data_IF_654363232972
#
_entry.id   IF_654363232972
#
_cell.length_a   1.000
_cell.length_b   1.000
_cell.length_c   1.000
_cell.angle_alpha   90.00
_cell.angle_beta   90.00
_cell.angle_gamma   90.00
#
_symmetry.space_group_name_H-M   'P 1'
#
loop_
_entity.id
_entity.type
_entity.pdbx_description
1 polymer ?
#
# COMPACT_ATOMS: atom_id res chain seq x y z
N UNK A 1 -9.97 8.56 -2.18
CA UNK A 1 -9.47 8.00 -3.16
C UNK A 1 -9.39 8.37 -4.51
N UNK A 2 -8.60 9.09 -5.40
CA UNK A 2 -8.67 9.09 -6.67
C UNK A 2 -7.65 8.62 -7.23
N UNK A 3 -8.41 7.64 -8.68
CA UNK A 3 -7.37 7.19 -9.06
C UNK A 3 -6.88 7.70 -10.47
N UNK A 4 -5.31 8.22 -10.59
CA UNK A 4 -5.24 9.30 -11.52
C UNK A 4 -4.39 8.14 -12.23
N UNK A 5 -4.49 8.68 -13.79
CA UNK A 5 -3.67 8.14 -14.38
C UNK A 5 -2.33 9.15 -15.47
N UNK A 6 -1.46 8.49 -15.76
CA UNK A 6 -0.09 9.15 -16.09
C UNK A 6 0.49 8.75 -17.66
N UNK A 7 0.83 8.86 -18.55
CA UNK A 7 1.35 8.08 -19.75
C UNK A 7 2.41 8.48 -20.40
N UNK A 8 3.44 8.15 -20.97
CA UNK A 8 4.63 8.39 -21.55
C UNK A 8 4.88 7.26 -23.29
N UNK A 9 5.01 7.92 -23.99
CA UNK A 9 5.37 7.57 -25.15
C UNK A 9 6.79 8.02 -25.15
N UNK A 10 7.41 6.81 -25.25
CA UNK A 10 8.89 6.78 -25.38
C UNK A 10 9.70 5.90 -26.74
N UNK A 11 9.73 7.09 -27.97
CA UNK A 11 10.55 6.55 -29.16
C UNK A 11 12.03 6.74 -28.89
N UNK A 12 12.72 5.14 -29.58
CA UNK A 12 14.20 5.33 -29.79
C UNK A 12 14.61 5.12 -31.31
N UNK A 13 14.17 5.82 -32.06
CA UNK A 13 15.25 6.17 -33.22
C UNK A 13 16.18 5.10 -33.34
N UNK A 14 17.06 5.74 -32.92
CA UNK A 14 18.57 4.98 -33.07
C UNK A 14 18.43 3.04 -32.01
N UNK A 15 17.68 2.72 -31.89
CA UNK A 15 17.75 1.26 -31.35
C UNK A 15 18.56 0.28 -31.56
N UNK A 16 18.81 0.15 -33.27
CA UNK A 16 19.90 -0.68 -32.97
C UNK A 16 21.21 -0.95 -33.25
N UNK A 17 21.55 0.88 -32.93
CA UNK A 17 22.68 1.35 -32.81
C UNK A 17 22.94 1.48 -31.66
N UNK A 18 22.42 1.49 -31.21
CA UNK A 18 22.30 1.49 -29.71
C UNK A 18 23.31 0.09 -28.68
N UNK A 19 21.93 -0.92 -29.59
CA UNK A 19 21.79 -2.11 -28.96
C UNK A 19 22.94 -3.08 -29.52
N UNK A 20 23.49 -2.13 -30.77
CA UNK A 20 25.18 -3.02 -30.92
C UNK A 20 25.80 -2.45 -30.21
N UNK A 21 26.28 -1.09 -29.97
CA UNK A 21 27.11 -0.79 -29.34
C UNK A 21 27.17 -1.63 -27.65
N UNK A 22 26.07 -1.92 -27.20
CA UNK A 22 25.89 -2.23 -25.91
C UNK A 22 26.46 -4.11 -26.17
N UNK A 23 27.65 -4.56 -27.26
CA UNK A 23 28.20 -5.88 -27.04
C UNK A 23 29.35 -5.73 -26.62
N UNK A 24 30.22 -4.62 -25.81
CA UNK A 24 31.32 -4.47 -24.84
C UNK A 24 30.92 -3.55 -23.73
N UNK A 25 29.45 -3.33 -23.44
CA UNK A 25 29.35 -2.65 -22.17
C UNK A 25 27.85 -2.65 -21.67
N UNK A 26 27.67 -2.32 -20.83
CA UNK A 26 25.67 -2.57 -20.38
C UNK A 26 25.71 -0.94 -20.49
N UNK A 27 24.63 -0.95 -21.35
CA UNK A 27 23.71 0.74 -21.59
C UNK A 27 22.99 0.30 -21.33
N UNK A 28 22.33 1.64 -20.32
CA UNK A 28 21.46 2.47 -19.60
C UNK A 28 20.86 3.56 -20.41
N UNK A 29 19.77 3.62 -20.54
CA UNK A 29 18.63 4.75 -20.87
C UNK A 29 17.68 5.13 -20.50
N UNK A 30 17.31 5.94 -20.24
CA UNK A 30 15.82 6.80 -19.11
C UNK A 30 15.41 7.86 -20.15
N UNK A 31 14.05 7.56 -20.06
CA UNK A 31 12.89 8.67 -20.69
C UNK A 31 13.29 10.28 -20.45
N UNK A 32 12.44 11.34 -20.80
CA UNK A 32 12.03 12.52 -19.75
C UNK A 32 11.21 11.74 -18.43
N UNK A 33 11.18 12.43 -17.58
CA UNK A 33 10.54 12.43 -16.36
C UNK A 33 8.91 12.76 -16.95
N UNK A 34 7.74 12.28 -16.32
CA UNK A 34 6.71 12.30 -16.57
C UNK A 34 5.69 11.95 -14.83
N UNK A 35 4.81 12.74 -15.39
CA UNK A 35 3.65 13.16 -13.65
C UNK A 35 2.60 13.18 -14.19
N UNK A 36 1.84 13.24 -13.00
CA UNK A 36 0.77 14.13 -12.76
C UNK A 36 0.42 15.44 -12.52
N UNK A 37 -0.22 16.31 -13.15
CA UNK A 37 -0.37 17.90 -12.94
C UNK A 37 -1.00 17.84 -10.89
N UNK A 38 -2.09 16.50 -11.42
CA UNK A 38 -2.94 16.65 -10.00
C UNK A 38 -1.99 16.12 -8.48
N UNK A 39 -0.61 15.45 -9.08
CA UNK A 39 0.02 15.42 -8.14
C UNK A 39 1.73 15.55 -8.50
N UNK A 40 2.14 16.42 -8.49
CA UNK A 40 3.52 16.91 -8.75
C UNK A 40 4.65 16.14 -8.05
N UNK A 41 4.07 15.75 -6.78
CA UNK A 41 5.19 15.21 -6.25
C UNK A 41 6.22 14.03 -6.67
N UNK A 42 5.18 12.89 -7.21
CA UNK A 42 6.08 11.99 -7.45
C UNK A 42 6.06 12.29 -9.35
N UNK A 43 6.96 11.71 -9.77
CA UNK A 43 6.88 11.42 -10.65
C UNK A 43 7.79 10.23 -11.42
N UNK A 44 7.69 9.59 -12.91
CA UNK A 44 8.30 8.46 -13.62
C UNK A 44 8.95 8.31 -14.51
N UNK A 45 9.79 7.72 -14.81
CA UNK A 45 10.65 7.77 -15.70
C UNK A 45 10.60 6.53 -16.25
N UNK A 46 10.66 5.69 -17.79
CA UNK A 46 11.10 4.82 -18.43
C UNK A 46 12.48 4.53 -18.49
N UNK A 47 12.99 2.88 -17.91
CA UNK A 47 14.43 2.43 -17.89
C UNK A 47 14.71 1.58 -18.53
N UNK A 48 15.52 1.92 -19.99
CA UNK A 48 15.82 0.44 -20.66
C UNK A 48 17.16 0.31 -20.02
N UNK A 49 17.30 -0.89 -20.62
CA UNK A 49 19.11 -1.43 -20.42
C UNK A 49 19.31 -2.88 -21.26
N UNK A 50 20.32 -2.56 -21.65
CA UNK A 50 21.10 -3.21 -22.81
C UNK A 50 21.53 -4.23 -21.82
N UNK A 51 22.05 -5.63 -21.72
CA UNK A 51 22.84 -6.43 -21.62
C UNK A 51 23.19 -7.67 -22.41
N UNK A 52 24.46 -7.49 -22.80
CA UNK A 52 25.13 -8.51 -24.07
C UNK A 52 26.24 -9.90 -23.19
N UNK A 53 26.71 -10.11 -21.91
CA UNK A 53 27.36 -10.35 -20.99
C UNK A 53 27.16 -11.76 -21.12
N UNK A 54 25.85 -12.16 -20.94
CA UNK A 54 24.98 -13.31 -20.65
C UNK A 54 24.27 -13.54 -21.60
N UNK A 55 24.24 -12.94 -22.80
CA UNK A 55 22.89 -13.27 -24.29
C UNK A 55 22.02 -11.96 -24.34
N UNK A 56 21.24 -12.14 -25.43
CA UNK A 56 20.72 -10.34 -26.04
C UNK A 56 19.30 -10.57 -25.24
N UNK A 57 19.59 -9.17 -23.59
CA UNK A 57 18.88 -9.35 -23.14
C UNK A 57 18.61 -7.87 -22.91
N UNK A 58 17.00 -7.57 -22.91
CA UNK A 58 16.45 -6.22 -22.97
C UNK A 58 15.72 -6.10 -21.52
N UNK A 59 16.11 -5.34 -20.45
CA UNK A 59 15.72 -4.78 -19.48
C UNK A 59 14.78 -3.63 -19.48
N UNK A 60 13.05 -3.46 -19.39
CA UNK A 60 12.61 -2.56 -19.45
C UNK A 60 11.57 -2.26 -17.79
N UNK A 61 11.82 -1.20 -17.15
CA UNK A 61 10.93 -1.21 -15.89
C UNK A 61 10.89 0.43 -15.52
N UNK A 62 9.83 0.67 -15.23
CA UNK A 62 9.32 1.87 -14.58
C UNK A 62 10.14 2.63 -13.37
N UNK A 63 10.77 3.39 -13.28
CA UNK A 63 11.09 3.98 -12.24
C UNK A 63 10.45 5.24 -11.48
N UNK A 64 9.64 4.84 -10.30
CA UNK A 64 9.05 6.01 -9.99
C UNK A 64 10.39 7.29 -8.70
N UNK A 65 9.82 8.55 -9.28
CA UNK A 65 10.68 9.63 -8.29
C UNK A 65 9.87 10.38 -7.18
N UNK A 66 10.19 9.70 -5.79
CA UNK A 66 9.60 10.40 -5.04
C UNK A 66 8.26 9.51 -4.53
N UNK A 67 7.69 9.55 -3.41
CA UNK A 67 6.68 11.04 -3.09
C UNK A 67 8.30 11.31 -1.76
N UNK A 68 8.07 12.76 -2.07
CA UNK A 68 9.84 13.26 -1.34
C UNK A 68 9.25 13.31 0.30
N UNK A 69 7.99 13.08 0.51
CA UNK A 69 7.40 13.26 2.27
C UNK A 69 6.77 11.80 2.81
N UNK A 70 7.06 11.47 3.88
CA UNK A 70 6.15 9.97 3.91
C UNK A 70 4.95 9.52 4.18
N UNK A 71 3.96 11.17 3.71
CA UNK A 71 3.12 10.79 4.65
C UNK A 71 2.09 11.14 2.83
N UNK A 72 2.69 11.37 1.71
CA UNK A 72 2.13 11.04 0.46
C UNK A 72 2.67 9.30 0.33
N UNK A 73 2.20 8.64 0.41
CA UNK A 73 2.18 7.25 0.26
C UNK A 73 1.35 7.02 -1.41
N UNK A 74 1.70 6.74 -2.42
CA UNK A 74 1.31 6.00 -4.09
C UNK A 74 1.33 5.25 -4.30
N UNK A 75 0.26 4.16 -4.21
CA UNK A 75 -0.01 3.21 -5.23
C UNK A 75 0.26 3.16 -6.53
N UNK A 76 1.35 2.58 -6.94
CA UNK A 76 1.48 2.56 -8.42
C UNK A 76 1.27 1.45 -8.97
N UNK A 77 0.00 1.19 -10.08
CA UNK A 77 -0.01 0.01 -11.13
C UNK A 77 0.42 0.61 -12.24
N UNK A 78 1.04 -0.37 -12.79
CA UNK A 78 1.97 0.03 -14.35
C UNK A 78 1.42 -0.83 -15.75
N UNK A 79 1.09 -0.35 -17.04
CA UNK A 79 1.51 -1.65 -17.82
C UNK A 79 2.65 -0.93 -18.87
N UNK A 80 3.85 -1.24 -19.44
CA UNK A 80 4.67 -1.02 -20.36
C UNK A 80 4.02 -1.97 -21.32
N UNK A 81 4.19 -1.46 -22.61
CA UNK A 81 3.98 -1.72 -24.30
C UNK A 81 5.14 -1.57 -25.23
N UNK A 82 5.52 -2.53 -25.62
CA UNK A 82 6.35 -2.46 -26.57
C UNK A 82 6.16 -2.64 -28.07
N UNK A 83 6.07 -1.61 -28.77
CA UNK A 83 5.31 -1.65 -29.85
C UNK A 83 6.64 -1.50 -30.86
N UNK A 84 7.02 -2.66 -31.97
CA UNK A 84 8.25 -2.19 -33.03
C UNK A 84 7.39 -1.50 -34.07
N UNK A 85 7.86 -0.61 -34.25
CA UNK A 85 7.30 0.24 -35.71
C UNK A 85 7.95 -0.21 -37.22
N UNK A 86 7.99 -0.02 -38.12
CA UNK A 86 7.94 -0.28 -39.65
C UNK A 86 9.27 0.06 -40.30
N UNK A 87 9.71 0.90 -39.04
CA UNK A 87 10.97 1.71 -39.32
C UNK A 87 12.24 1.05 -38.03
N UNK A 88 11.97 0.12 -37.98
CA UNK A 88 13.38 -0.71 -36.71
C UNK A 88 13.31 0.08 -35.99
N UNK A 89 12.49 1.11 -35.31
CA UNK A 89 12.51 1.79 -33.76
C UNK A 89 11.55 0.94 -32.57
N UNK A 90 12.19 1.42 -31.64
CA UNK A 90 11.45 0.56 -30.58
C UNK A 90 10.45 1.91 -30.07
N UNK A 91 9.01 1.44 -29.94
CA UNK A 91 8.28 2.43 -29.38
C UNK A 91 7.92 1.85 -28.11
N UNK A 92 7.77 2.41 -26.85
CA UNK A 92 7.72 1.56 -25.55
C UNK A 92 6.25 3.01 -25.17
N UNK A 93 5.34 2.16 -24.57
CA UNK A 93 4.20 3.43 -24.66
C UNK A 93 3.88 2.46 -22.80
N UNK A 94 3.75 3.70 -21.58
CA UNK A 94 3.81 3.01 -20.28
C UNK A 94 2.73 4.15 -20.01
N UNK A 95 1.66 3.21 -19.56
CA UNK A 95 0.36 3.92 -18.62
C UNK A 95 0.77 3.75 -17.23
N UNK A 96 0.42 4.44 -16.27
CA UNK A 96 0.62 4.70 -14.84
C UNK A 96 -0.80 5.02 -14.14
N UNK A 97 -1.40 3.96 -13.63
CA UNK A 97 -2.35 4.08 -12.54
C UNK A 97 -1.97 4.28 -11.29
N UNK A 98 -2.29 5.72 -10.60
CA UNK A 98 -2.09 5.47 -9.37
C UNK A 98 -2.90 6.16 -8.57
N UNK A 99 -3.28 5.55 -7.13
CA UNK A 99 -4.00 5.80 -6.22
C UNK A 99 -3.51 6.86 -4.99
N UNK A 100 -3.59 7.70 -5.09
CA UNK A 100 -3.81 9.18 -4.30
C UNK A 100 -4.53 9.53 -3.39
N UNK A 101 -4.13 9.49 -1.76
CA UNK A 101 -5.14 10.38 -1.23
C UNK A 101 -4.65 11.87 -0.95
N UNK A 102 -5.70 12.34 -1.66
CA UNK A 102 -5.50 14.20 -1.43
C UNK A 102 -5.92 14.40 0.23
N UNK A 103 -4.29 14.42 1.28
CA UNK A 103 -4.53 14.74 2.43
C UNK A 103 -4.55 16.20 2.97
N UNK A 104 -4.59 16.80 1.83
CA UNK A 104 -5.17 18.76 1.72
C UNK A 104 -6.46 18.54 1.74
N UNK A 105 -7.47 17.66 1.79
CA UNK A 105 -9.00 17.74 1.53
C UNK A 105 -9.46 17.22 2.73
N UNK A 106 -8.43 17.06 4.20
CA UNK A 106 -8.68 16.48 5.62
C UNK A 106 -8.84 18.02 5.86
N UNK A 107 -10.27 18.01 6.68
CA UNK A 107 -10.58 19.03 7.44
C UNK A 107 -9.37 19.46 8.04
N UNK A 108 -8.18 20.54 7.91
CA UNK A 108 -7.34 20.88 9.00
C UNK A 108 -7.93 21.40 9.82
N UNK A 109 -8.70 20.99 10.90
CA UNK A 109 -9.29 21.19 12.07
C UNK A 109 -8.20 20.94 13.50
N UNK A 110 -7.08 21.79 13.88
CA UNK A 110 -6.16 21.22 14.21
C UNK A 110 -6.69 21.45 15.63
N UNK A 111 -7.91 21.04 16.53
CA UNK A 111 -8.44 20.86 17.48
C UNK A 111 -8.72 19.82 18.44
N UNK A 112 -7.67 19.57 19.36
CA UNK A 112 -8.33 18.32 20.63
C UNK A 112 -9.57 18.01 20.94
N UNK A 113 -10.28 18.68 20.56
CA UNK A 113 -11.74 18.61 21.02
C UNK A 113 -12.72 18.12 19.22
N UNK A 114 -12.00 17.43 17.88
CA UNK A 114 -11.84 17.24 16.91
C UNK A 114 -13.58 16.12 16.93
N UNK A 115 -14.55 15.83 17.97
CA UNK A 115 -15.51 14.81 18.22
C UNK A 115 -16.71 16.09 18.32
N UNK A 116 -16.22 16.60 19.22
CA UNK A 116 -17.62 17.50 20.10
C UNK A 116 -18.39 18.27 19.19
N UNK A 117 -17.98 19.67 18.41
CA UNK A 117 -18.46 20.05 18.12
C UNK A 117 -19.47 20.25 16.86
N UNK A 118 -20.73 20.16 16.52
CA UNK A 118 -21.54 20.19 15.46
C UNK A 118 -21.29 18.19 15.02
N UNK A 119 -20.97 17.62 16.15
CA UNK A 119 -21.31 16.16 16.39
C UNK A 119 -23.01 15.64 15.85
N UNK A 120 -22.80 15.28 14.69
CA UNK A 120 -24.48 14.55 14.28
C UNK A 120 -23.87 13.03 14.39
N UNK A 121 -23.25 12.30 14.74
CA UNK A 121 -22.95 10.79 15.16
C UNK A 121 -22.55 10.78 16.23
N UNK A 122 -22.87 9.56 16.94
CA UNK A 122 -22.22 8.76 18.20
C UNK A 122 -21.99 7.39 17.52
N UNK A 123 -20.63 7.15 17.95
CA UNK A 123 -20.07 5.87 18.39
C UNK A 123 -19.98 5.45 19.42
N UNK A 124 -21.02 4.31 19.90
CA UNK A 124 -21.16 3.00 21.04
C UNK A 124 -19.83 2.49 20.50
N UNK A 125 -18.72 1.95 21.44
CA UNK A 125 -17.97 0.86 21.01
C UNK A 125 -17.31 0.65 22.94
N UNK A 126 -17.74 -0.70 23.14
CA UNK A 126 -17.83 -0.96 24.85
C UNK A 126 -18.72 -0.41 25.70
N UNK A 127 -17.83 0.49 26.27
CA UNK A 127 -18.56 1.34 27.13
C UNK A 127 -18.91 2.90 27.21
N UNK A 128 -17.99 2.91 25.88
CA UNK A 128 -17.67 4.47 25.13
C UNK A 128 -18.65 4.61 24.52
N UNK A 129 -18.66 6.31 24.72
CA UNK A 129 -19.41 6.99 23.28
C UNK A 129 -18.27 7.49 22.96
N UNK A 130 -17.95 7.91 21.53
CA UNK A 130 -17.28 8.50 21.07
C UNK A 130 -18.13 9.95 19.76
N UNK A 131 -18.39 10.89 19.90
CA UNK A 131 -18.66 11.68 19.16
C UNK A 131 -18.36 12.27 18.06
N UNK A 132 -18.67 12.19 16.78
CA UNK A 132 -18.13 12.42 15.33
C UNK A 132 -19.09 12.73 14.46
N UNK A 133 -18.32 12.72 12.93
CA UNK A 133 -19.47 13.86 12.30
C UNK A 133 -19.53 12.85 10.96
N UNK A 134 -21.00 12.53 10.59
CA UNK A 134 -21.89 11.32 9.17
C UNK A 134 -20.55 11.99 8.21
N UNK A 135 -20.50 12.89 8.34
CA UNK A 135 -20.46 13.31 7.04
C UNK A 135 -18.44 12.81 6.64
N UNK A 136 -17.92 12.81 8.02
CA UNK A 136 -16.25 12.58 7.88
C UNK A 136 -16.42 11.06 7.50
N UNK A 137 -17.20 10.76 8.19
CA UNK A 137 -17.10 8.54 8.26
C UNK A 137 -17.24 8.70 6.95
N UNK A 138 -18.58 8.88 5.78
CA UNK A 138 -18.84 8.65 4.73
C UNK A 138 -18.16 8.92 3.91
N UNK A 139 -17.32 9.79 4.09
CA UNK A 139 -16.08 10.77 3.11
C UNK A 139 -14.93 9.56 3.26
N UNK A 140 -14.31 8.88 3.95
CA UNK A 140 -13.54 8.71 4.69
C UNK A 140 -13.99 6.24 4.18
N UNK A 141 -14.95 5.86 4.33
CA UNK A 141 -15.74 4.80 4.51
C UNK A 141 -16.69 4.47 3.77
N UNK A 142 -16.65 3.80 2.47
CA UNK A 142 -17.79 3.03 1.87
C UNK A 142 -18.70 2.33 2.69
N UNK A 143 -18.23 2.03 3.78
CA UNK A 143 -19.03 1.18 4.63
C UNK A 143 -20.05 1.90 5.31
N UNK A 144 -19.59 3.42 5.77
CA UNK A 144 -20.08 4.32 6.87
C UNK A 144 -20.87 5.33 5.41
N UNK A 145 -20.75 5.63 4.40
CA UNK A 145 -21.40 6.14 3.45
C UNK A 145 -22.69 5.19 3.21
N UNK A 146 -22.45 3.60 2.73
CA UNK A 146 -24.14 2.64 2.62
C UNK A 146 -24.88 2.79 3.84
N UNK A 147 -23.78 2.85 5.16
CA UNK A 147 -24.81 2.93 6.46
C UNK A 147 -25.41 4.06 6.38
N UNK A 148 -25.05 5.35 5.99
CA UNK A 148 -26.24 6.46 6.35
C UNK A 148 -27.29 6.45 5.05
N UNK A 149 -26.63 6.32 3.89
CA UNK A 149 -27.93 6.75 2.78
C UNK A 149 -28.80 5.48 2.69
N UNK A 150 -28.79 4.40 3.37
CA UNK A 150 -30.20 3.40 3.54
C UNK A 150 -30.89 4.17 4.50
N UNK A 151 -31.92 4.44 3.60
CA UNK A 151 -33.13 4.91 4.43
C UNK A 151 -33.51 3.92 4.72
N UNK A 152 -34.18 3.82 6.37
CA UNK A 152 -34.62 3.23 7.16
C UNK A 152 -34.31 2.22 8.27
N UNK A 153 -32.59 2.55 8.01
CA UNK A 153 -31.43 1.80 9.82
C UNK A 153 -31.39 3.33 10.58
N UNK A 154 -31.37 2.40 11.88
CA UNK A 154 -31.13 3.17 13.02
C UNK A 154 -29.83 4.83 12.58
N UNK A 155 -29.20 4.06 12.15
CA UNK A 155 -27.67 4.81 11.73
C UNK A 155 -28.23 5.97 11.18
N UNK A 156 -29.03 5.52 10.17
CA UNK A 156 -29.35 6.99 8.75
C UNK A 156 -30.67 7.84 9.92
N UNK A 157 -30.94 7.04 10.69
CA UNK A 157 -31.92 8.06 11.48
C UNK A 157 -31.42 9.12 12.89
N UNK A 158 -30.80 8.16 12.99
CA UNK A 158 -30.12 8.79 14.81
C UNK A 158 -28.77 8.99 14.76
N UNK A 159 -28.03 8.77 13.83
CA UNK A 159 -26.66 8.93 13.88
C UNK A 159 -25.81 8.29 14.84
N UNK A 160 -26.49 6.99 15.64
CA UNK A 160 -25.94 5.78 16.44
C UNK A 160 -24.90 4.73 15.53
N UNK A 161 -24.02 4.43 15.57
CA UNK A 161 -23.18 3.32 14.90
C UNK A 161 -22.74 2.89 16.46
N UNK A 162 -23.06 1.06 16.39
CA UNK A 162 -22.38 0.48 17.24
C UNK A 162 -21.27 -0.48 16.73
N UNK A 163 -20.07 -0.39 17.05
CA UNK A 163 -18.79 -1.06 16.90
C UNK A 163 -18.41 -2.56 18.08
N UNK A 164 -18.67 -3.35 18.16
CA UNK A 164 -18.81 -4.07 19.37
C UNK A 164 -17.36 -5.14 19.47
N UNK A 165 -16.85 -5.30 18.09
CA UNK A 165 -15.52 -6.04 17.64
C UNK A 165 -14.10 -5.29 17.63
N UNK A 166 -14.39 -4.16 18.14
CA UNK A 166 -12.97 -3.58 18.27
C UNK A 166 -12.51 -2.40 19.25
N UNK A 167 -11.92 -2.07 19.76
CA UNK A 167 -10.46 -1.44 20.89
C UNK A 167 -11.40 0.13 20.99
N UNK A 168 -12.29 0.67 21.77
CA UNK A 168 -12.12 2.32 21.78
C UNK A 168 -10.51 2.85 21.48
N UNK A 169 -9.65 2.09 21.54
CA UNK A 169 -8.65 3.13 21.10
C UNK A 169 -7.94 2.93 19.42
N UNK A 170 -8.81 1.53 18.94
CA UNK A 170 -8.47 1.72 17.60
C UNK A 170 -9.25 2.39 16.97
N UNK A 171 -10.75 2.37 17.58
CA UNK A 171 -11.67 3.37 16.96
C UNK A 171 -11.21 5.19 17.02
N UNK A 172 -10.54 5.48 18.15
CA UNK A 172 -10.14 6.28 18.09
C UNK A 172 -8.85 6.84 16.97
N UNK A 173 -8.26 5.90 16.64
CA UNK A 173 -6.91 6.20 15.89
C UNK A 173 -7.49 6.01 14.65
N UNK A 174 -8.72 5.30 14.06
CA UNK A 174 -9.25 5.27 12.42
C UNK A 174 -9.89 6.78 12.57
N UNK A 175 -10.31 7.70 13.85
CA UNK A 175 -10.93 8.87 13.63
C UNK A 175 -10.21 9.72 13.20
N UNK A 176 -9.21 10.01 14.55
CA UNK A 176 -7.71 10.88 14.24
C UNK A 176 -7.34 10.64 12.96
N UNK A 177 -7.07 9.74 12.10
CA UNK A 177 -6.58 9.47 10.78
C UNK A 177 -7.80 10.23 10.01
N UNK A 178 -8.94 9.66 10.16
CA UNK A 178 -10.07 10.56 9.53
C UNK A 178 -10.16 12.21 9.56
N UNK A 179 -9.31 12.42 9.97
CA UNK A 179 -9.44 14.24 10.34
C UNK A 179 -8.32 14.85 9.96
N UNK A 180 -6.97 14.13 10.60
CA UNK A 180 -5.83 14.51 10.13
C UNK A 180 -4.82 13.94 9.17
N UNK A 181 -5.29 12.70 9.32
CA UNK A 181 -4.75 12.14 7.98
C UNK A 181 -3.37 11.09 8.76
N UNK A 182 -3.21 11.50 9.67
CA UNK A 182 -2.14 11.30 11.01
C UNK A 182 -2.59 10.15 12.26
N UNK A 183 -1.49 9.25 12.41
CA UNK A 183 -1.99 8.76 13.51
C UNK A 183 -0.82 8.75 14.84
N UNK A 184 -0.66 9.07 15.88
CA UNK A 184 0.61 9.16 16.46
C UNK A 184 1.64 7.54 16.41
N UNK A 185 3.11 7.54 16.53
CA UNK A 185 3.29 6.48 16.05
C UNK A 185 3.53 5.72 17.69
N UNK A 186 3.35 6.12 18.85
CA UNK A 186 3.08 5.52 19.69
C UNK A 186 1.69 4.63 19.89
N UNK A 187 0.63 5.36 19.36
CA UNK A 187 -0.56 4.42 19.05
C UNK A 187 -0.11 3.31 18.12
N UNK A 188 0.60 3.84 17.23
CA UNK A 188 0.37 2.35 16.23
C UNK A 188 1.59 1.35 16.70
N UNK A 189 2.70 1.70 17.65
CA UNK A 189 3.19 1.09 17.94
C UNK A 189 2.49 -0.09 18.78
N UNK A 190 1.54 0.43 19.66
CA UNK A 190 0.51 -0.33 20.60
C UNK A 190 -0.87 -0.90 20.02
N UNK A 191 -1.05 -0.60 19.11
CA UNK A 191 -2.73 -1.01 18.51
C UNK A 191 -2.86 -1.23 16.67
N UNK A 192 -1.71 -1.36 16.07
CA UNK A 192 -1.92 -1.43 14.63
C UNK A 192 -2.29 -2.55 14.46
N UNK A 193 -2.60 -3.68 14.99
CA UNK A 193 -3.41 -4.68 14.36
C UNK A 193 -4.29 -4.58 14.60
N UNK A 194 -4.98 -3.80 15.76
CA UNK A 194 -6.51 -3.64 15.75
C UNK A 194 -7.01 -2.44 14.82
N UNK A 195 -6.28 -1.24 14.69
CA UNK A 195 -6.02 -0.32 13.68
C UNK A 195 -6.24 -1.26 12.54
N UNK A 196 -5.65 -1.94 12.04
CA UNK A 196 -5.76 -2.70 10.77
C UNK A 196 -6.86 -3.30 10.23
N UNK A 197 -7.40 -3.66 11.62
CA UNK A 197 -8.60 -4.63 11.44
C UNK A 197 -9.95 -4.03 11.50
N UNK A 198 -10.17 -3.05 11.76
CA UNK A 198 -11.14 -2.07 11.93
C UNK A 198 -11.43 -1.38 10.45
N UNK A 199 -9.72 -0.49 10.13
CA UNK A 199 -10.08 -0.15 8.48
C UNK A 199 -10.47 -0.85 8.04
N UNK A 200 -9.81 -2.48 7.90
CA UNK A 200 -10.62 -3.61 6.92
C UNK A 200 -12.12 -3.60 7.53
N UNK A 201 -12.29 -3.86 7.91
CA UNK A 201 -13.96 -3.89 8.32
C UNK A 201 -14.92 -2.91 7.80
N UNK A 202 -14.13 -1.65 7.99
CA UNK A 202 -14.65 -0.18 7.16
C UNK A 202 -14.22 0.06 5.90
N UNK A 203 -13.08 -0.71 5.14
CA UNK A 203 -12.79 -0.48 3.94
C UNK A 203 -12.21 0.66 4.06
N UNK A 204 -10.91 1.48 5.08
CA UNK A 204 -10.52 2.40 4.94
C UNK A 204 -9.17 1.95 4.32
N UNK A 205 -9.07 1.84 2.70
CA UNK A 205 -7.94 1.49 2.00
C UNK A 205 -6.37 2.04 2.71
N UNK A 206 -6.53 3.25 2.58
CA UNK A 206 -4.84 3.86 3.33
C UNK A 206 -4.77 3.63 4.39
N UNK A 207 -5.89 3.63 5.58
CA UNK A 207 -5.24 3.28 6.45
C UNK A 207 -4.94 1.87 6.69
N UNK A 208 -5.46 0.56 6.26
CA UNK A 208 -4.84 -0.42 6.10
C UNK A 208 -3.35 -0.47 5.76
N UNK A 209 -3.27 0.14 4.01
CA UNK A 209 -2.11 0.03 3.74
C UNK A 209 -0.85 0.84 4.80
N UNK A 210 -1.25 1.93 5.39
CA UNK A 210 -0.62 2.27 6.36
C UNK A 210 -0.17 1.60 7.51
N UNK A 211 -1.05 0.92 8.25
CA UNK A 211 -0.74 -0.09 9.17
C UNK A 211 0.02 -1.63 8.55
N UNK A 212 -0.07 -1.32 7.35
CA UNK A 212 0.66 -2.94 6.51
C UNK A 212 2.11 -2.49 6.98
N UNK A 213 2.73 -0.97 6.06
CA UNK A 213 3.63 -0.67 5.81
C UNK A 213 4.59 -0.28 7.07
N UNK A 214 3.87 -0.19 7.79
CA UNK A 214 4.50 0.25 9.42
C UNK A 214 4.96 -0.64 10.57
N UNK A 215 3.94 -2.40 9.80
CA UNK A 215 4.59 -3.53 10.51
C UNK A 215 5.24 -3.90 9.59
N UNK A 216 5.00 -3.57 8.73
CA UNK A 216 6.73 -4.33 8.01
C UNK A 216 7.62 -3.63 7.52
N UNK A 217 8.12 -2.31 8.62
CA UNK A 217 8.95 -1.50 8.85
C UNK A 217 9.69 -2.07 10.04
N UNK A 218 8.75 -3.32 10.91
CA UNK A 218 9.50 -3.22 12.32
C UNK A 218 9.50 -5.03 12.96
N UNK A 219 9.30 -5.89 11.37
CA UNK A 219 9.04 -7.05 11.31
C UNK A 219 10.80 -8.10 12.08
N UNK A 220 9.87 -8.52 13.42
CA UNK A 220 11.49 -9.78 14.21
C UNK A 220 10.17 -11.00 14.29
N UNK A 221 11.60 -11.74 15.40
CA UNK A 221 10.89 -13.00 15.45
C UNK A 221 9.86 -12.98 16.25
N UNK A 222 9.46 -12.08 17.21
CA UNK A 222 8.50 -12.54 18.47
C UNK A 222 7.40 -11.67 17.69
N UNK A 223 7.24 -10.71 17.02
CA UNK A 223 5.93 -10.21 16.04
C UNK A 223 5.09 -10.94 15.24
N UNK A 224 6.10 -12.11 13.92
CA UNK A 224 5.95 -12.51 12.91
C UNK A 224 5.01 -13.36 12.53
N UNK A 225 4.63 -13.91 14.01
CA UNK A 225 3.77 -14.72 14.15
C UNK A 225 2.16 -14.33 13.81
N UNK A 226 2.33 -13.11 14.81
CA UNK A 226 1.03 -12.24 15.02
C UNK A 226 0.34 -11.47 13.83
N UNK A 227 1.80 -11.18 12.65
CA UNK A 227 1.43 -10.39 11.24
C UNK A 227 1.00 -11.91 10.70
N UNK A 228 1.72 -13.17 10.91
CA UNK A 228 0.90 -14.48 10.14
C UNK A 228 -0.77 -14.71 9.96
N UNK A 229 -1.24 -14.23 11.14
CA UNK A 229 -2.51 -14.52 11.30
C UNK A 229 -3.00 -12.82 11.00
N UNK A 230 -2.73 -11.91 10.81
CA UNK A 230 -3.06 -10.99 10.44
C UNK A 230 -3.41 -11.09 8.65
N UNK A 231 -2.76 -11.51 8.06
CA UNK A 231 -2.64 -11.80 6.48
C UNK A 231 -3.27 -13.12 6.34
N UNK A 232 -3.44 -14.23 7.22
CA UNK A 232 -4.11 -15.45 7.34
C UNK A 232 -5.52 -14.81 6.71
N UNK A 233 -6.16 -13.84 8.09
CA UNK A 233 -7.44 -13.50 8.44
C UNK A 233 -8.00 -12.54 7.37
N UNK A 234 -7.17 -11.56 7.31
CA UNK A 234 -8.04 -10.37 6.29
C UNK A 234 -6.88 -9.97 5.11
N UNK A 235 -6.05 -10.79 4.62
CA UNK A 235 -5.36 -10.78 3.32
C UNK A 235 -4.58 -9.36 3.47
N UNK A 236 -3.40 -9.65 3.96
CA UNK A 236 -2.11 -8.19 4.09
C UNK A 236 -1.24 -8.67 2.96
N UNK A 237 -1.14 -8.56 1.61
CA UNK A 237 -0.04 -8.76 0.96
C UNK A 237 1.04 -8.00 0.77
N UNK A 238 1.43 -6.29 0.95
CA UNK A 238 2.03 -5.83 1.59
C UNK A 238 2.86 -6.32 2.77
N UNK A 239 2.69 -6.76 3.70
CA UNK A 239 3.23 -7.08 4.35
C UNK A 239 3.60 -8.55 4.84
N UNK A 240 2.55 -9.82 3.82
CA UNK A 240 2.81 -10.53 3.58
C UNK A 240 4.45 -11.28 2.55
N UNK A 241 4.83 -10.09 1.54
CA UNK A 241 5.75 -9.94 1.63
C UNK A 241 7.27 -9.51 1.78
N UNK A 242 6.61 -8.87 2.74
CA UNK A 242 7.70 -8.24 3.94
C UNK A 242 8.32 -9.36 4.73
N UNK A 243 7.29 -10.05 5.59
CA UNK A 243 7.53 -11.12 6.24
C UNK A 243 8.49 -12.67 5.31
N UNK A 244 8.06 -12.94 4.06
CA UNK A 244 8.81 -13.38 3.36
C UNK A 244 9.63 -13.35 3.21
N UNK A 245 10.52 -11.57 2.62
CA UNK A 245 11.92 -11.11 2.85
C UNK A 245 12.56 -11.30 4.27
N UNK A 246 11.99 -11.39 5.27
CA UNK A 246 12.41 -11.43 6.79
C UNK A 246 12.92 -12.96 6.80
N UNK A 247 11.83 -13.39 6.43
CA UNK A 247 12.49 -15.11 6.73
C UNK A 247 13.55 -15.32 5.51
N UNK A 248 13.00 -15.37 4.08
CA UNK A 248 14.60 -14.96 2.96
C UNK A 248 15.99 -15.11 4.03
N UNK A 249 15.93 -13.51 4.31
CA UNK A 249 17.31 -13.36 4.74
C UNK A 249 17.76 -13.72 5.94
N UNK A 250 16.87 -14.13 6.80
CA UNK A 250 17.19 -14.87 8.27
C UNK A 250 17.18 -16.67 8.07
N UNK A 251 16.95 -17.59 6.83
CA UNK A 251 16.73 -18.42 6.61
C UNK A 251 17.34 -19.57 7.15
N UNK A 252 18.47 -19.20 7.66
CA UNK A 252 19.75 -20.17 8.26
C UNK A 252 19.14 -20.93 9.85
N UNK A 253 18.81 -19.69 10.55
CA UNK A 253 18.43 -19.89 11.72
C UNK A 253 17.17 -19.73 12.19
N UNK A 254 16.57 -18.95 10.94
CA UNK A 254 14.72 -18.61 11.28
C UNK A 254 13.87 -20.44 11.25
N UNK A 255 14.53 -20.83 9.58
CA UNK A 255 13.75 -22.24 9.37
C UNK A 255 14.02 -23.50 10.43
N UNK A 256 14.77 -23.20 11.47
CA UNK A 256 14.94 -24.13 12.60
C UNK A 256 14.95 -23.60 13.85
N UNK A 257 13.72 -22.23 13.46
CA UNK A 257 13.82 -22.11 15.17
C UNK A 257 12.00 -22.57 15.56
N UNK A 258 11.57 -22.30 16.77
CA UNK A 258 10.23 -22.50 17.20
C UNK A 258 9.30 -21.27 16.52
N UNK A 259 9.36 -20.41 16.25
CA UNK A 259 8.67 -19.46 15.33
C UNK A 259 8.12 -19.98 13.75
N UNK A 260 9.10 -20.94 13.39
CA UNK A 260 8.74 -21.32 12.49
C UNK A 260 7.87 -22.41 12.65
N UNK A 261 8.11 -23.27 13.33
CA UNK A 261 7.45 -24.97 13.68
C UNK A 261 6.09 -24.06 14.21
N UNK A 262 5.74 -23.03 14.56
CA UNK A 262 4.40 -22.29 15.21
C UNK A 262 3.91 -21.70 13.71
N UNK A 263 4.55 -21.18 12.95
CA UNK A 263 4.18 -20.90 11.43
C UNK A 263 3.46 -22.09 10.36
N UNK A 264 4.57 -23.15 10.04
CA UNK A 264 3.74 -24.25 9.94
C UNK A 264 2.88 -25.02 10.55
N UNK A 265 2.73 -24.67 11.48
CA UNK A 265 1.53 -25.57 12.95
C UNK A 265 0.41 -25.12 12.08
N UNK A 266 -0.09 -23.47 12.53
CA UNK A 266 -0.95 -23.01 12.82
C UNK A 266 -1.34 -22.21 11.17
N UNK A 267 -0.24 -22.01 10.45
CA UNK A 267 -0.39 -21.45 8.92
C UNK A 267 0.21 -22.33 7.73
N UNK A 268 -0.33 -23.46 7.58
CA UNK A 268 0.48 -24.45 6.81
C UNK A 268 -0.03 -23.73 5.12
N UNK A 269 -0.95 -22.93 4.66
CA UNK A 269 -0.63 -22.82 3.46
C UNK A 269 -0.18 -21.34 3.21
N UNK A 270 0.18 -20.63 4.65
CA UNK A 270 0.91 -19.22 4.00
C UNK A 270 2.39 -19.48 4.17
N UNK A 271 2.57 -20.58 5.33
CA UNK A 271 3.92 -21.15 5.32
C UNK A 271 4.41 -21.92 3.56
N UNK A 272 3.37 -22.53 3.14
CA UNK A 272 4.20 -22.97 2.00
C UNK A 272 4.09 -22.15 1.05
N UNK A 273 3.66 -20.53 1.28
CA UNK A 273 3.69 -19.42 0.30
C UNK A 273 5.17 -18.69 0.72
N UNK A 274 5.54 -18.85 1.92
CA UNK A 274 6.58 -18.39 2.27
C UNK A 274 8.15 -19.29 1.51
N UNK A 275 7.60 -20.42 1.30
CA UNK A 275 8.87 -21.62 1.40
C UNK A 275 8.91 -21.09 -0.80
N UNK A 276 7.93 -21.26 -1.37
CA UNK A 276 7.91 -20.59 -2.62
C UNK A 276 8.52 -19.26 -3.33
N UNK A 277 8.09 -18.38 -2.44
CA UNK A 277 9.29 -17.14 -2.30
C UNK A 277 10.56 -17.27 -2.19
N UNK A 278 10.74 -17.97 -1.12
CA UNK A 278 12.14 -18.09 -1.02
C UNK A 278 12.70 -19.13 -1.94
N UNK A 279 12.61 -20.53 -2.48
CA UNK A 279 12.64 -21.30 -3.33
C UNK A 279 13.36 -20.23 -5.02
N UNK A 280 12.27 -19.49 -5.35
CA UNK A 280 12.19 -18.26 -6.96
C UNK A 280 13.20 -17.53 -6.56
N UNK A 281 13.84 -16.60 -5.31
CA UNK A 281 14.54 -15.87 -5.07
C UNK A 281 15.72 -16.54 -5.59
N UNK A 282 16.48 -17.74 -4.84
CA UNK A 282 17.15 -18.92 -4.95
C UNK A 282 17.33 -18.99 -6.40
N UNK A 283 16.62 -19.68 -7.50
CA UNK A 283 16.60 -19.72 -8.84
C UNK A 283 17.20 -18.75 -9.56
N UNK A 284 17.09 -16.93 -9.10
CA UNK A 284 17.47 -16.00 -10.18
C UNK A 284 18.82 -15.70 -9.79
N UNK A 285 19.50 -16.59 -8.85
CA UNK A 285 21.00 -16.22 -8.57
C UNK A 285 22.08 -17.33 -9.34
#
# INVERSE_FOLDING_TARGET
>A
MKTITSKIEWRMSEFNTVYTSSYNSQIQLTSDRFYNSDFPSVAWELCIQFKRVSGPEVNIWLRQIGPNKIDDLVNTKYKIYAMRDKLRSLHLHCEVEFDFYDLNDNLQINDQKMGEMFADCLINVGDQVIKTHRFVLAKHSKVFLKMFEQKGMIEAKNGEVIISDSSPESVRAMLEFFYSGEISKSTMESHVGDIFAIAHKYQVEFLKYRCEYFMSSIIDAENILKYCGIISLYGAPTLEKACATYIHVNRKSFLNGKEWDEIESFYPQLSNRFLKYIIEDIDKK
#
